data_IF_696038709638
#
_entry.id   IF_696038709638
#
_cell.length_a   1.000
_cell.length_b   1.000
_cell.length_c   1.000
_cell.angle_alpha   90.00
_cell.angle_beta   90.00
_cell.angle_gamma   90.00
#
_symmetry.space_group_name_H-M   'P 1'
#
loop_
_entity.id
_entity.type
_entity.pdbx_description
1 polymer ?
#
# COMPACT_ATOMS: atom_id res chain seq x y z
N UNK A 1 -9.14 -15.76 -13.34
CA UNK A 1 -7.67 -15.37 -12.46
C UNK A 1 -7.35 -14.35 -13.44
N UNK A 2 -7.39 -13.23 -12.82
CA UNK A 2 -7.61 -11.85 -13.49
C UNK A 2 -6.01 -11.41 -12.65
N UNK A 3 -5.67 -11.84 -11.74
CA UNK A 3 -4.63 -11.18 -11.00
C UNK A 3 -3.42 -12.16 -10.90
N UNK A 4 -2.53 -12.68 -12.10
CA UNK A 4 -1.46 -13.41 -12.36
C UNK A 4 -0.34 -12.22 -11.72
N UNK A 5 0.76 -13.36 -10.60
CA UNK A 5 1.31 -12.46 -9.39
C UNK A 5 2.17 -11.40 -10.91
N UNK A 6 2.60 -12.11 -12.02
CA UNK A 6 3.39 -11.66 -13.35
C UNK A 6 3.18 -10.06 -13.41
N UNK A 7 1.67 -9.52 -13.41
CA UNK A 7 1.06 -8.58 -13.78
C UNK A 7 1.04 -7.33 -12.51
N UNK A 8 0.63 -8.58 -11.44
CA UNK A 8 0.40 -7.33 -10.18
C UNK A 8 1.35 -6.94 -9.59
N UNK A 9 2.74 -7.69 -9.64
CA UNK A 9 3.69 -6.91 -9.05
C UNK A 9 4.26 -5.75 -9.92
N UNK A 10 4.50 -5.67 -11.14
CA UNK A 10 5.14 -4.68 -11.65
C UNK A 10 3.85 -3.49 -11.82
N UNK A 11 2.51 -3.31 -11.74
CA UNK A 11 1.57 -2.37 -11.16
C UNK A 11 1.75 -2.12 -10.34
N UNK A 12 1.93 -2.69 -9.24
CA UNK A 12 2.08 -2.44 -7.80
C UNK A 12 3.06 -1.26 -7.82
N UNK A 13 4.64 -2.06 -8.49
CA UNK A 13 5.69 -1.02 -8.32
C UNK A 13 5.47 0.32 -8.79
N UNK A 14 5.03 0.26 -10.25
CA UNK A 14 4.33 1.65 -10.99
C UNK A 14 3.20 2.54 -10.02
N UNK A 15 2.58 1.72 -9.33
CA UNK A 15 1.67 2.86 -8.48
C UNK A 15 2.43 2.99 -7.45
N UNK A 16 3.19 2.54 -6.77
CA UNK A 16 4.26 2.99 -5.66
C UNK A 16 4.85 4.24 -5.74
N UNK A 17 5.31 4.06 -7.25
CA UNK A 17 6.53 5.10 -7.73
C UNK A 17 5.67 6.16 -7.84
N UNK A 18 4.90 6.32 -8.87
CA UNK A 18 3.78 7.38 -9.13
C UNK A 18 2.92 7.96 -8.12
N UNK A 19 2.72 7.36 -6.65
CA UNK A 19 2.35 7.87 -5.51
C UNK A 19 3.63 8.72 -4.88
N UNK A 20 4.76 8.18 -5.05
CA UNK A 20 6.04 8.57 -4.23
C UNK A 20 6.82 9.67 -4.99
N UNK A 21 6.48 9.84 -6.40
CA UNK A 21 7.00 11.01 -7.07
C UNK A 21 6.16 12.27 -7.13
N UNK A 22 4.51 11.58 -7.35
CA UNK A 22 4.05 13.09 -6.62
C UNK A 22 4.19 13.52 -5.27
N UNK A 23 4.23 13.04 -4.22
CA UNK A 23 5.09 13.55 -2.96
C UNK A 23 6.01 14.21 -2.85
N UNK A 24 7.30 13.81 -3.82
CA UNK A 24 8.52 14.49 -3.92
C UNK A 24 8.05 15.66 -4.76
N UNK A 25 7.29 15.69 -5.84
CA UNK A 25 6.51 17.10 -6.62
C UNK A 25 6.00 17.91 -5.57
N UNK A 26 4.75 17.77 -4.56
CA UNK A 26 4.26 18.16 -3.59
C UNK A 26 5.44 19.00 -2.49
N UNK A 27 6.35 18.37 -2.20
CA UNK A 27 7.16 18.68 -1.09
C UNK A 27 7.83 19.65 -2.09
N UNK A 28 8.67 19.75 -2.64
CA UNK A 28 9.24 20.95 -3.48
C UNK A 28 8.88 21.93 -4.42
N UNK A 29 7.19 21.57 -4.07
CA UNK A 29 6.35 23.08 -4.56
C UNK A 29 6.00 23.72 -3.48
N UNK A 30 5.95 22.82 -2.68
CA UNK A 30 5.18 23.40 -0.85
C UNK A 30 6.74 24.33 -0.51
N UNK A 31 8.33 24.00 -0.21
CA UNK A 31 9.01 24.14 -0.01
C UNK A 31 9.30 25.77 -0.91
N UNK A 32 9.28 25.73 -2.24
CA UNK A 32 9.15 26.83 -3.08
C UNK A 32 8.42 27.84 -2.81
N UNK A 33 6.82 27.68 -2.27
CA UNK A 33 6.28 28.73 -1.82
C UNK A 33 6.68 29.45 -0.54
N UNK A 34 6.88 28.10 0.39
CA UNK A 34 7.40 28.86 1.57
C UNK A 34 8.49 29.66 1.49
N UNK A 35 9.37 29.48 0.78
CA UNK A 35 10.40 30.35 0.59
C UNK A 35 10.33 31.78 -0.40
N UNK A 36 9.34 31.60 -1.31
CA UNK A 36 9.09 32.63 -1.86
C UNK A 36 7.82 33.30 -1.85
N UNK A 37 6.72 33.10 -0.33
CA UNK A 37 5.55 33.67 -0.05
C UNK A 37 5.10 33.66 1.22
N UNK A 38 4.20 34.49 1.88
CA UNK A 38 3.28 34.68 2.87
C UNK A 38 3.34 32.87 3.04
N UNK A 39 4.05 33.15 4.65
CA UNK A 39 4.00 31.43 5.44
C UNK A 39 2.65 31.25 5.71
N UNK A 40 1.78 30.34 4.81
CA UNK A 40 0.35 30.12 5.55
C UNK A 40 0.27 28.67 5.96
N UNK A 41 -0.30 28.59 7.00
CA UNK A 41 -0.84 27.53 8.14
C UNK A 41 -1.15 25.97 7.57
N UNK A 42 -2.10 26.40 5.98
CA UNK A 42 -2.64 25.10 5.26
C UNK A 42 -1.08 24.88 4.20
N UNK A 43 -0.10 25.91 3.89
CA UNK A 43 1.02 25.32 3.46
C UNK A 43 1.97 24.82 4.34
N UNK A 44 2.35 24.88 5.53
CA UNK A 44 2.84 23.84 6.07
C UNK A 44 2.23 22.42 6.50
N UNK A 45 1.04 22.32 6.72
CA UNK A 45 0.45 21.30 6.59
C UNK A 45 0.65 20.42 5.43
N UNK A 46 0.69 21.06 4.39
CA UNK A 46 0.60 20.26 3.08
C UNK A 46 2.20 19.45 2.94
N UNK A 47 3.54 21.04 3.37
CA UNK A 47 4.56 20.13 3.88
C UNK A 47 4.50 19.28 4.13
N UNK A 48 4.39 19.09 5.20
CA UNK A 48 4.91 18.25 6.61
C UNK A 48 3.91 16.59 6.52
N UNK A 49 3.05 16.76 5.66
CA UNK A 49 2.27 15.52 4.68
C UNK A 49 2.99 14.86 3.93
N UNK A 50 3.79 16.03 2.90
CA UNK A 50 4.62 15.44 2.40
C UNK A 50 5.88 14.76 2.25
N UNK A 51 6.42 15.85 2.96
CA UNK A 51 7.87 15.24 3.98
C UNK A 51 7.66 13.50 4.49
N UNK A 52 7.15 13.57 5.35
CA UNK A 52 6.68 12.49 6.02
C UNK A 52 6.38 11.08 4.67
N UNK A 53 5.66 11.46 3.86
CA UNK A 53 4.75 10.46 2.85
C UNK A 53 6.50 9.84 2.04
N UNK A 54 7.05 11.07 1.97
CA UNK A 54 8.72 10.64 0.50
C UNK A 54 9.36 10.25 2.24
N UNK A 55 9.02 9.70 3.17
CA UNK A 55 9.97 8.88 4.48
C UNK A 55 8.91 7.66 4.28
N UNK A 56 7.81 7.30 4.76
CA UNK A 56 7.39 6.21 4.92
C UNK A 56 6.91 5.32 3.82
N UNK A 57 7.54 6.03 2.34
CA UNK A 57 6.53 5.32 1.31
C UNK A 57 7.68 4.64 1.06
N UNK A 58 8.72 4.63 1.34
CA UNK A 58 10.41 3.80 0.76
C UNK A 58 10.34 2.85 1.53
N UNK A 59 9.92 1.68 2.85
CA UNK A 59 9.58 0.72 2.62
C UNK A 59 8.34 -0.01 1.86
N UNK A 60 7.47 0.92 1.69
CA UNK A 60 6.33 0.38 0.56
C UNK A 60 7.19 -0.07 -0.75
N UNK A 61 8.08 0.04 -1.42
CA UNK A 61 8.72 -0.04 -2.63
C UNK A 61 9.41 -1.45 -1.89
N UNK A 62 9.58 -2.03 -1.15
CA UNK A 62 10.26 -3.39 -0.70
C UNK A 62 9.17 -4.43 -0.59
N UNK A 63 7.82 -3.56 -0.07
CA UNK A 63 6.32 -4.75 0.38
C UNK A 63 6.43 -5.59 -0.76
N UNK A 64 6.13 -5.81 -2.08
CA UNK A 64 6.04 -6.73 -3.19
C UNK A 64 6.63 -7.58 -3.18
N UNK A 65 8.08 -7.82 -2.39
CA UNK A 65 8.89 -8.58 -2.51
C UNK A 65 8.66 -9.54 -1.07
N UNK A 66 8.15 -8.93 0.04
CA UNK A 66 8.13 -9.52 1.26
C UNK A 66 6.71 -9.32 1.64
N UNK A 67 5.49 -10.63 1.10
CA UNK A 67 4.37 -10.37 1.17
C UNK A 67 3.77 -10.78 2.46
N UNK A 68 4.15 -11.10 3.55
CA UNK A 68 3.81 -11.85 4.58
C UNK A 68 4.04 -10.90 5.79
N UNK A 69 5.06 -10.39 5.87
CA UNK A 69 5.58 -9.04 6.96
C UNK A 69 5.48 -7.78 6.68
N UNK A 70 5.79 -7.19 5.40
CA UNK A 70 5.88 -5.69 5.52
C UNK A 70 4.20 -5.38 5.49
N UNK A 71 3.52 -5.89 4.38
CA UNK A 71 2.35 -5.63 3.82
C UNK A 71 0.91 -5.49 4.56
N UNK A 72 1.51 -5.79 5.71
CA UNK A 72 0.36 -5.55 6.67
C UNK A 72 0.65 -3.96 7.47
N UNK A 73 1.89 -3.50 7.29
CA UNK A 73 2.58 -2.42 8.05
C UNK A 73 2.41 -1.31 6.94
N UNK A 74 2.43 -2.11 5.51
CA UNK A 74 1.92 -1.00 4.43
C UNK A 74 0.84 -0.31 4.20
N UNK A 75 -0.52 -1.51 4.16
CA UNK A 75 -1.60 -0.96 4.48
C UNK A 75 -1.92 0.12 5.56
N UNK A 76 -1.62 -0.19 6.84
CA UNK A 76 -1.58 0.87 7.55
C UNK A 76 -0.96 1.92 7.72
N UNK A 77 -0.08 2.38 7.07
CA UNK A 77 0.76 3.50 6.30
C UNK A 77 -0.10 4.21 5.23
N UNK A 78 -0.64 3.26 4.17
CA UNK A 78 -1.46 3.84 3.43
C UNK A 78 -2.77 4.32 3.63
N UNK A 79 -3.47 3.95 4.44
CA UNK A 79 -4.95 4.39 5.26
C UNK A 79 -4.35 5.74 5.67
N UNK A 80 -3.70 5.78 6.40
CA UNK A 80 -3.62 7.27 7.61
C UNK A 80 -2.87 7.91 6.10
N UNK A 81 -2.17 7.65 5.21
CA UNK A 81 -1.57 8.63 4.08
C UNK A 81 -2.73 9.29 3.36
N UNK A 82 -3.91 8.24 3.03
CA UNK A 82 -4.93 8.35 2.15
C UNK A 82 -5.84 9.04 2.99
N UNK A 83 -6.41 9.46 4.55
CA UNK A 83 -6.90 10.43 5.01
C UNK A 83 -6.03 11.42 4.94
N UNK A 84 -4.48 11.89 5.19
CA UNK A 84 -3.91 13.08 5.17
C UNK A 84 -3.63 13.50 3.72
N UNK A 85 -3.96 12.48 2.60
CA UNK A 85 -3.79 13.67 1.31
C UNK A 85 -5.28 14.12 0.86
N UNK A 86 -6.52 13.42 1.32
CA UNK A 86 -7.64 13.40 1.17
C UNK A 86 -7.95 15.08 2.02
N UNK A 87 -7.49 15.30 3.27
CA UNK A 87 -7.50 16.63 3.82
C UNK A 87 -6.41 17.78 3.37
N UNK A 88 -5.79 17.12 3.17
CA UNK A 88 -4.35 18.31 2.26
C UNK A 88 -5.45 19.30 0.81
N UNK A 89 -5.57 18.06 0.33
CA UNK A 89 -6.68 18.33 -1.05
C UNK A 89 -7.46 19.19 -0.69
N UNK A 90 -8.51 18.72 0.57
CA UNK A 90 -9.59 19.69 0.68
C UNK A 90 -9.55 21.15 0.94
N UNK A 91 -8.17 21.05 1.41
CA UNK A 91 -7.60 22.31 2.12
C UNK A 91 -6.98 23.00 1.07
N UNK A 92 -6.45 22.44 0.15
CA UNK A 92 -6.00 23.23 -1.34
C UNK A 92 -6.91 23.50 -1.79
N UNK A 93 -8.13 23.16 -2.27
CA UNK A 93 -8.90 23.11 -3.40
C UNK A 93 -9.97 24.57 -2.50
N UNK A 94 -9.98 24.28 -1.49
CA UNK A 94 -10.39 25.53 -0.56
C UNK A 94 -9.57 26.94 -0.72
N UNK A 95 -8.16 27.00 -0.40
CA UNK A 95 -7.98 28.00 -0.51
C UNK A 95 -6.86 28.34 -1.84
N UNK A 96 -7.30 27.37 -3.19
CA UNK A 96 -6.58 28.24 -3.94
C UNK A 96 -8.04 28.16 -5.28
N UNK A 97 -9.03 28.13 -4.94
CA UNK A 97 -10.78 28.18 -5.51
C UNK A 97 -11.66 28.97 -4.63
N UNK A 98 -11.40 29.92 -4.02
CA UNK A 98 -12.20 30.85 -3.41
C UNK A 98 -12.54 32.17 -3.40
N UNK A 99 -11.16 32.55 -4.28
CA UNK A 99 -11.06 33.77 -4.92
C UNK A 99 -9.97 33.94 -6.17
N UNK A 100 -10.60 34.80 -6.95
CA UNK A 100 -9.64 35.37 -8.53
C UNK A 100 -8.73 35.16 -7.97
N UNK A 101 -7.97 34.28 -8.10
CA UNK A 101 -5.94 34.10 -8.35
C UNK A 101 -5.33 35.28 -8.62
N UNK A 102 -5.44 35.64 -9.78
CA UNK A 102 -5.54 36.93 -10.83
C UNK A 102 -5.17 38.01 -10.30
N UNK A 103 -6.34 38.34 -9.13
CA UNK A 103 -6.45 39.78 -8.55
C UNK A 103 -5.97 40.06 -7.47
N UNK A 104 -5.23 39.12 -6.26
CA UNK A 104 -4.69 38.96 -5.07
C UNK A 104 -3.81 38.13 -5.12
N UNK A 105 -3.43 37.72 -6.02
CA UNK A 105 -1.65 37.60 -6.46
C UNK A 105 -0.46 38.37 -5.52
N UNK A 106 0.47 38.06 -4.50
CA UNK A 106 1.57 39.12 -4.63
C UNK A 106 1.54 38.91 -5.80
N UNK A 107 3.25 39.74 -6.23
CA UNK A 107 4.33 39.28 -6.99
C UNK A 107 4.99 38.09 -7.17
N UNK A 108 5.27 37.29 -7.62
CA UNK A 108 6.33 36.68 -7.70
C UNK A 108 5.73 34.84 -7.70
N UNK A 109 3.94 34.90 -7.68
CA UNK A 109 3.70 33.33 -7.37
C UNK A 109 2.79 33.61 -8.50
N UNK A 110 3.01 32.62 -9.50
CA UNK A 110 1.88 32.26 -10.75
C UNK A 110 0.83 31.20 -10.03
N UNK A 111 -0.43 31.72 -10.36
CA UNK A 111 -1.42 30.94 -10.63
C UNK A 111 -1.51 29.39 -11.04
N UNK A 112 -1.10 29.45 -12.15
CA UNK A 112 -0.29 27.95 -12.72
C UNK A 112 -0.22 26.98 -11.45
N UNK A 113 0.90 27.68 -10.70
CA UNK A 113 2.19 26.56 -9.53
C UNK A 113 1.21 26.30 -8.38
N UNK A 114 -0.38 27.12 -8.17
CA UNK A 114 -1.30 26.59 -7.37
C UNK A 114 -2.01 26.01 -7.38
N UNK A 115 -2.31 25.93 -8.51
CA UNK A 115 -2.64 24.95 -9.24
C UNK A 115 -2.54 23.78 -9.84
N UNK A 116 -0.92 23.39 -10.13
CA UNK A 116 -0.32 22.75 -10.11
C UNK A 116 -0.16 22.19 -8.99
N UNK A 117 0.08 22.73 -7.87
CA UNK A 117 0.09 22.01 -6.49
C UNK A 117 -1.33 21.14 -5.66
N UNK A 118 -2.25 21.84 -6.35
CA UNK A 118 -3.29 21.12 -6.05
C UNK A 118 -3.71 19.84 -6.82
N UNK A 119 -3.31 19.52 -7.93
CA UNK A 119 -3.39 18.83 -8.41
C UNK A 119 -2.77 17.67 -8.08
N UNK A 120 -1.20 17.90 -8.26
CA UNK A 120 -0.51 17.22 -7.67
C UNK A 120 -0.91 16.07 -6.24
N UNK A 121 -1.38 17.03 -5.65
CA UNK A 121 -1.98 16.77 -4.36
C UNK A 121 -3.14 15.55 -4.51
N UNK A 122 -3.64 15.60 -5.58
CA UNK A 122 -4.63 15.08 -6.06
C UNK A 122 -4.64 13.54 -6.46
N UNK A 123 -3.69 13.89 -7.34
CA UNK A 123 -2.49 12.50 -7.85
C UNK A 123 -2.25 11.70 -6.74
N UNK A 124 -1.44 12.33 -5.29
CA UNK A 124 -0.68 11.75 -4.48
C UNK A 124 -1.82 10.78 -3.50
N UNK A 125 -2.87 11.14 -3.65
CA UNK A 125 -4.26 10.57 -2.99
C UNK A 125 -4.96 9.63 -4.06
N UNK A 126 -4.89 9.93 -4.94
CA UNK A 126 -6.01 9.24 -6.04
C UNK A 126 -4.60 7.73 -5.96
N UNK A 127 -3.15 8.24 -5.71
CA UNK A 127 -2.29 6.84 -6.63
C UNK A 127 -2.15 6.20 -4.95
N UNK A 128 -2.12 6.72 -3.75
CA UNK A 128 -2.25 6.79 -2.81
C UNK A 128 -3.61 5.48 -2.65
N UNK A 129 -4.66 5.69 -3.01
CA UNK A 129 -5.62 4.93 -3.17
C UNK A 129 -5.72 3.87 -3.54
N UNK A 130 -5.10 3.82 -5.23
CA UNK A 130 -5.10 2.62 -5.83
C UNK A 130 -4.26 1.41 -5.95
N UNK A 131 -2.82 2.01 -4.79
CA UNK A 131 -1.72 1.19 -4.07
C UNK A 131 -2.26 0.60 -3.01
N UNK A 132 -3.45 1.30 -2.08
CA UNK A 132 -3.68 0.32 -1.00
C UNK A 132 -4.88 -1.11 -1.38
N UNK A 133 -5.73 -0.47 -2.47
CA UNK A 133 -6.39 -1.59 -3.24
C UNK A 133 -5.47 -2.93 -3.54
N UNK A 134 -4.41 -2.67 -4.65
CA UNK A 134 -3.72 -3.30 -5.16
C UNK A 134 -2.76 -4.09 -3.88
N UNK A 135 -2.32 -3.62 -3.04
CA UNK A 135 -2.28 -4.20 -1.38
C UNK A 135 -2.97 -5.14 -0.98
N UNK A 136 -4.33 -5.12 -1.13
CA UNK A 136 -5.16 -5.58 -0.24
C UNK A 136 -5.95 -6.81 -1.62
N UNK A 137 -5.74 -6.70 -3.04
CA UNK A 137 -5.80 -7.49 -3.91
C UNK A 137 -4.53 -8.73 -3.67
N UNK A 138 -2.96 -8.07 -3.96
CA UNK A 138 -2.14 -9.34 -3.57
C UNK A 138 -2.04 -9.80 -2.17
N UNK A 139 -2.50 -9.32 -0.94
CA UNK A 139 -2.92 -10.15 -0.27
C UNK A 139 -4.23 -11.08 0.05
N UNK A 140 -5.07 -10.67 -0.68
CA UNK A 140 -6.00 -11.71 -0.74
C UNK A 140 -5.80 -12.98 -1.75
N UNK A 141 -4.91 -12.75 -3.02
CA UNK A 141 -4.02 -13.38 -3.99
C UNK A 141 -3.13 -14.17 -3.25
N UNK A 142 -2.27 -13.81 -2.03
CA UNK A 142 -1.30 -14.59 -1.10
C UNK A 142 -2.64 -15.45 -0.43
N UNK A 143 -3.24 -14.82 0.33
CA UNK A 143 -4.09 -16.00 0.96
C UNK A 143 -4.84 -16.91 0.50
N UNK A 144 -5.05 -16.66 -0.62
CA UNK A 144 -5.86 -17.70 -1.65
C UNK A 144 -5.26 -18.86 -2.11
N UNK A 145 -3.74 -18.53 -2.49
CA UNK A 145 -3.09 -19.80 -2.75
C UNK A 145 -2.19 -20.45 -1.46
N UNK A 146 -2.09 -19.86 -0.36
CA UNK A 146 -1.70 -20.47 0.74
C UNK A 146 -2.72 -21.32 1.17
N UNK A 147 -4.13 -20.71 1.44
CA UNK A 147 -5.07 -21.36 1.76
C UNK A 147 -5.37 -22.74 0.72
N UNK A 148 -4.91 -22.76 -0.51
CA UNK A 148 -5.20 -23.96 -1.55
C UNK A 148 -3.52 -25.03 -1.16
N UNK A 149 -2.66 -24.61 -0.47
CA UNK A 149 -1.54 -24.86 -0.12
C UNK A 149 -1.51 -25.74 1.09
N UNK A 150 -2.58 -25.11 2.27
CA UNK A 150 -2.72 -25.73 3.33
C UNK A 150 -2.41 -27.26 3.44
N UNK A 151 -1.49 -28.18 3.83
CA UNK A 151 -1.99 -29.44 3.81
C UNK A 151 -3.27 -29.82 4.61
N UNK A 152 -3.88 -30.84 3.83
CA UNK A 152 -5.23 -31.23 4.93
C UNK A 152 -4.81 -32.05 6.10
N UNK A 153 -4.67 -31.30 7.38
CA UNK A 153 -4.02 -31.73 8.64
C UNK A 153 -5.29 -32.75 8.94
N UNK A 154 -5.30 -34.12 8.03
CA UNK A 154 -5.53 -35.25 8.38
C UNK A 154 -5.58 -35.26 10.05
N UNK A 155 -6.79 -35.34 10.54
CA UNK A 155 -6.90 -35.59 11.92
C UNK A 155 -6.79 -36.87 12.86
N UNK A 156 -5.25 -37.20 12.63
CA UNK A 156 -4.96 -38.12 13.05
C UNK A 156 -5.17 -38.40 14.28
N UNK A 157 -6.31 -39.49 14.97
CA UNK A 157 -6.64 -39.28 16.33
C UNK A 157 -6.19 -40.04 16.51
N UNK A 158 -5.08 -39.75 18.02
CA UNK A 158 -4.34 -40.66 18.91
C UNK A 158 -4.94 -41.97 19.32
N UNK A 159 -5.73 -42.76 18.61
CA UNK A 159 -6.34 -43.51 19.04
C UNK A 159 -7.23 -44.57 18.69
N UNK A 160 -7.03 -44.39 17.12
CA UNK A 160 -7.73 -45.73 16.14
C UNK A 160 -6.88 -47.35 16.01
N UNK A 161 -6.87 -47.90 17.26
CA UNK A 161 -6.87 -48.96 17.50
C UNK A 161 -6.73 -49.77 16.45
N UNK A 162 -5.88 -50.52 15.74
CA UNK A 162 -6.11 -51.80 14.30
C UNK A 162 -7.09 -52.73 14.85
N UNK A 163 -7.74 -52.61 13.57
CA UNK A 163 -8.94 -53.67 13.45
C UNK A 163 -8.53 -55.31 14.46
N UNK A 164 -9.90 -55.26 15.21
CA UNK A 164 -8.73 -56.44 16.01
C UNK A 164 -8.88 -58.24 15.03
N UNK A 165 -9.55 -57.80 13.28
CA UNK A 165 -9.71 -58.69 12.58
C UNK A 165 -8.46 -58.95 11.61
N UNK A 166 -7.37 -58.65 11.86
CA UNK A 166 -6.02 -58.60 10.96
C UNK A 166 -5.92 -60.14 10.94
N UNK A 167 -5.48 -60.91 10.41
CA UNK A 167 -5.08 -62.27 10.16
C UNK A 167 -4.19 -62.42 11.20
N UNK A 168 -4.00 -63.31 12.75
CA UNK A 168 -2.70 -63.94 13.22
C UNK A 168 -1.99 -64.29 12.26
N UNK A 169 -1.17 -64.20 11.81
CA UNK A 169 0.18 -64.46 10.75
C UNK A 169 0.74 -65.73 12.04
N UNK A 170 0.65 -66.93 11.97
CA UNK A 170 0.59 -68.24 12.76
C UNK A 170 2.29 -68.40 12.45
N UNK A 171 3.19 -68.28 13.15
CA UNK A 171 4.27 -68.91 12.61
C UNK A 171 4.79 -70.28 11.98
N UNK A 172 4.73 -70.73 11.92
CA UNK A 172 4.43 -72.17 11.44
C UNK A 172 6.07 -72.87 11.57
N UNK A 173 6.07 -74.32 11.93
CA UNK A 173 7.14 -74.72 12.87
C UNK A 173 8.02 -75.22 11.17
N UNK A 174 9.08 -75.19 10.92
CA UNK A 174 10.18 -75.79 9.87
C UNK A 174 11.15 -76.60 10.84
N UNK A 175 10.27 -78.05 10.44
CA UNK A 175 11.18 -79.29 10.80
C UNK A 175 12.22 -79.44 10.09
N UNK A 176 13.06 -80.10 10.25
CA UNK A 176 13.87 -81.63 10.14
C UNK A 176 14.49 -81.27 8.63
N UNK A 177 15.93 -80.80 8.55
CA UNK A 177 16.85 -82.44 8.28
C UNK A 177 17.99 -82.25 9.18
#
# INVERSE_FOLDING_TARGET
MIFSTTIARPLQLVTRFLQWSSAVIVMGLTSYFIKQGPKGQHLIYQEVIAVLSVVFFIPAFISPFLPSALSKFVLLIDVIFSYLWLTAFIFAAQDYNEHSCYFNAPPGISCSRKKANEAFIFLAFIFTFFGMFLEVAGLWAYRKENAAAAPVHEKHEPGARAPLDAPVEQSAPAGTV
#
